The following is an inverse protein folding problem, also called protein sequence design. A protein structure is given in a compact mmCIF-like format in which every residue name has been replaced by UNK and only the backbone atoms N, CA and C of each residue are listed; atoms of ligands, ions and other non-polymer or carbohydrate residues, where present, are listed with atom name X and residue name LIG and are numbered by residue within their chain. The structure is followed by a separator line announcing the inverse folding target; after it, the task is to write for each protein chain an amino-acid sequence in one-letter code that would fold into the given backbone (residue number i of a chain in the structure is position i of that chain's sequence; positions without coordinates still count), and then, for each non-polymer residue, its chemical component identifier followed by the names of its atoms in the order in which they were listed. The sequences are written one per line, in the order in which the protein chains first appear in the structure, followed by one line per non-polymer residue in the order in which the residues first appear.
data_IF_978478495133
#
_entry.id   IF_978478495133
#
_cell.length_a   1.000
_cell.length_b   1.000
_cell.length_c   1.000
_cell.angle_alpha   90.00
_cell.angle_beta   90.00
_cell.angle_gamma   90.00
#
_symmetry.space_group_name_H-M   'P 1'
#
loop_
_entity.id
_entity.type
_entity.pdbx_description
1 polymer ?
#
# COMPACT_ATOMS: atom_id res chain seq x y z
N UNK A 1 5.84 0.73 -14.94
CA UNK A 1 7.45 0.22 -15.37
C UNK A 1 7.00 0.38 -16.68
N UNK A 2 6.60 -0.46 -17.90
CA UNK A 2 6.77 -0.88 -19.20
C UNK A 2 6.49 0.94 -19.44
N UNK A 3 5.50 2.15 -19.30
CA UNK A 3 5.70 3.37 -19.77
C UNK A 3 7.78 4.04 -19.70
N UNK A 4 8.11 3.75 -18.20
CA UNK A 4 9.20 3.82 -18.06
C UNK A 4 10.88 3.22 -19.21
N UNK A 5 10.20 2.41 -19.49
CA UNK A 5 11.15 1.54 -20.31
C UNK A 5 11.01 1.68 -22.15
N UNK A 6 9.75 1.78 -22.51
CA UNK A 6 9.44 1.73 -23.54
C UNK A 6 8.91 0.06 -24.23
N UNK A 7 8.44 -0.39 -22.95
CA UNK A 7 7.84 -1.28 -23.15
C UNK A 7 6.64 -1.47 -23.77
N UNK A 8 6.19 -2.52 -25.14
CA UNK A 8 4.87 -2.28 -25.83
C UNK A 8 3.84 -3.11 -24.83
N UNK A 9 2.71 -2.33 -24.42
CA UNK A 9 2.23 -3.44 -23.39
C UNK A 9 1.18 -3.98 -24.10
N UNK A 10 0.76 -4.17 -25.44
CA UNK A 10 0.17 -5.24 -26.39
C UNK A 10 1.40 -7.04 -26.34
N UNK A 11 2.62 -6.88 -26.23
CA UNK A 11 3.26 -7.98 -25.81
C UNK A 11 3.23 -8.42 -24.86
N UNK A 12 2.82 -7.77 -23.29
CA UNK A 12 3.05 -8.14 -22.39
C UNK A 12 2.37 -9.51 -21.81
N UNK A 13 3.26 -10.25 -21.02
CA UNK A 13 2.04 -11.54 -21.00
C UNK A 13 1.87 -11.55 -19.31
N UNK A 14 1.04 -11.57 -18.37
CA UNK A 14 1.06 -11.67 -17.22
C UNK A 14 1.02 -13.54 -16.71
N UNK A 15 1.83 -13.78 -15.51
CA UNK A 15 0.95 -15.18 -14.75
C UNK A 15 0.72 -14.79 -13.85
N UNK A 16 -0.21 -15.95 -13.39
CA UNK A 16 -0.78 -15.79 -11.85
C UNK A 16 -0.39 -16.89 -11.00
N UNK A 17 0.76 -15.73 -10.41
CA UNK A 17 1.33 -16.59 -9.28
C UNK A 17 0.84 -17.06 -7.57
N UNK A 18 -0.19 -16.23 -7.23
CA UNK A 18 -1.08 -16.10 -6.13
C UNK A 18 -0.52 -15.37 -5.01
N UNK A 19 0.87 -16.04 -4.50
CA UNK A 19 1.32 -15.71 -3.36
C UNK A 19 2.57 -15.39 -3.98
N UNK A 20 3.42 -14.72 -2.55
CA UNK A 20 5.30 -14.50 -2.96
C UNK A 20 5.82 -15.81 -3.25
N UNK A 21 5.39 -16.93 -2.68
CA UNK A 21 6.29 -18.39 -2.29
C UNK A 21 5.94 -18.78 -4.08
N UNK A 22 4.58 -18.50 -5.01
CA UNK A 22 4.21 -18.72 -6.31
C UNK A 22 5.11 -18.12 -7.25
N UNK A 23 5.36 -16.94 -6.67
CA UNK A 23 6.41 -15.92 -7.79
C UNK A 23 7.78 -16.48 -7.71
N UNK A 24 8.28 -17.16 -6.52
CA UNK A 24 9.43 -17.41 -6.65
C UNK A 24 9.83 -18.79 -7.31
N UNK A 25 8.48 -19.51 -7.20
CA UNK A 25 8.90 -20.76 -8.12
C UNK A 25 8.78 -20.35 -9.31
N UNK A 26 7.86 -19.11 -10.09
CA UNK A 26 7.47 -19.05 -11.26
C UNK A 26 8.78 -18.32 -12.19
N UNK A 27 9.61 -17.26 -11.62
CA UNK A 27 10.97 -16.78 -11.69
C UNK A 27 11.71 -17.94 -11.47
N UNK A 28 12.20 -19.19 -10.76
CA UNK A 28 12.71 -19.90 -10.36
C UNK A 28 12.73 -20.90 -12.04
N UNK A 29 11.49 -21.04 -12.15
CA UNK A 29 11.15 -21.70 -13.30
C UNK A 29 11.29 -21.18 -14.82
N UNK A 30 11.23 -20.11 -15.11
CA UNK A 30 11.06 -18.84 -16.05
C UNK A 30 9.99 -18.97 -16.36
N UNK A 31 8.82 -19.44 -15.58
CA UNK A 31 7.54 -19.10 -16.26
C UNK A 31 7.23 -17.81 -16.24
N UNK A 32 7.94 -16.79 -15.48
CA UNK A 32 7.55 -15.41 -15.22
C UNK A 32 8.90 -14.55 -15.49
N UNK A 33 9.46 -13.16 -16.03
CA UNK A 33 10.83 -13.22 -15.74
C UNK A 33 10.84 -11.70 -15.02
N UNK A 34 9.69 -10.81 -14.59
CA UNK A 34 9.41 -9.77 -13.78
C UNK A 34 8.65 -10.02 -12.70
N UNK A 35 8.78 -9.73 -11.52
CA UNK A 35 7.83 -9.63 -10.05
C UNK A 35 7.97 -8.47 -9.62
N UNK A 36 6.87 -7.17 -9.10
CA UNK A 36 6.53 -6.10 -8.85
C UNK A 36 5.91 -6.54 -7.25
N UNK A 37 6.54 -6.23 -6.16
CA UNK A 37 6.09 -6.03 -5.06
C UNK A 37 6.48 -5.22 -4.06
N UNK A 38 5.75 -5.17 -2.79
CA UNK A 38 6.40 -4.36 -1.94
C UNK A 38 7.81 -4.82 -1.56
N UNK A 39 8.97 -3.66 -1.71
CA UNK A 39 10.23 -3.40 -1.40
C UNK A 39 10.65 -4.60 -0.10
N UNK A 40 10.75 -4.41 1.08
CA UNK A 40 10.88 -4.87 2.13
C UNK A 40 10.10 -6.17 2.87
N UNK A 41 8.68 -6.24 2.01
CA UNK A 41 8.80 -8.10 2.27
C UNK A 41 9.62 -8.77 0.71
N UNK A 42 9.82 -8.19 0.52
CA UNK A 42 10.82 -9.25 -0.69
C UNK A 42 12.37 -9.00 -0.18
N UNK A 43 12.98 -8.27 0.79
CA UNK A 43 13.85 -7.80 0.93
C UNK A 43 14.71 -9.31 1.46
N UNK A 44 14.48 -10.20 2.10
CA UNK A 44 14.68 -11.60 2.98
C UNK A 44 14.86 -12.66 1.55
N UNK A 45 14.10 -12.85 0.60
CA UNK A 45 14.11 -13.42 -0.88
C UNK A 45 15.84 -13.00 -1.42
N UNK A 46 15.85 -11.82 -1.35
CA UNK A 46 16.76 -11.07 -1.98
C UNK A 46 17.93 -11.58 -1.74
N UNK A 47 18.45 -10.99 -0.32
CA UNK A 47 19.22 -11.25 0.75
C UNK A 47 19.65 -12.88 0.64
N UNK A 48 19.01 -13.74 0.84
CA UNK A 48 19.43 -15.47 0.10
C UNK A 48 19.65 -15.54 -1.76
N UNK A 49 19.66 -14.48 -2.79
CA UNK A 49 20.13 -14.04 -3.58
C UNK A 49 19.19 -15.02 -4.62
N UNK A 50 17.88 -15.30 -3.95
CA UNK A 50 16.61 -16.03 -5.04
C UNK A 50 16.24 -14.89 -5.94
N UNK A 51 15.98 -13.76 -5.72
CA UNK A 51 15.46 -12.79 -6.50
C UNK A 51 16.83 -11.67 -6.47
N UNK A 52 16.67 -11.16 -7.58
CA UNK A 52 18.04 -10.22 -8.61
C UNK A 52 16.77 -8.66 -8.14
N UNK A 53 17.11 -7.90 -7.64
CA UNK A 53 15.82 -6.33 -7.29
C UNK A 53 16.80 -5.58 -8.25
N UNK A 54 15.83 -5.32 -9.27
CA UNK A 54 16.57 -4.40 -10.48
C UNK A 54 16.39 -3.05 -10.30
N UNK A 55 14.97 -2.83 -9.94
CA UNK A 55 14.71 -1.29 -9.62
C UNK A 55 13.87 -0.98 -8.07
N UNK A 56 13.54 -0.04 -8.05
CA UNK A 56 12.30 0.54 -7.10
C UNK A 56 11.18 1.45 -7.72
N UNK A 57 9.96 1.62 -7.81
CA UNK A 57 8.86 2.65 -8.35
C UNK A 57 8.09 3.30 -6.95
N UNK A 58 7.90 4.16 -6.65
CA UNK A 58 7.16 4.82 -5.67
C UNK A 58 5.78 4.78 -6.36
N UNK A 59 4.94 4.68 -5.70
CA UNK A 59 3.48 5.05 -6.27
C UNK A 59 3.14 6.37 -5.91
N UNK A 60 2.56 7.15 -6.89
CA UNK A 60 2.46 8.85 -6.76
C UNK A 60 1.37 9.25 -6.15
N UNK A 61 0.95 8.29 -4.59
CA UNK A 61 -0.52 8.20 -4.33
C UNK A 61 0.08 7.86 -3.02
N UNK A 62 -1.23 7.47 -1.57
CA UNK A 62 -1.19 7.09 -0.49
C UNK A 62 -1.29 5.71 -0.70
N UNK A 63 -0.37 5.02 -0.28
CA UNK A 63 -0.41 3.48 -0.67
C UNK A 63 -1.69 2.56 0.14
N UNK A 64 -2.55 3.53 1.42
CA UNK A 64 -3.29 2.92 2.36
C UNK A 64 -4.53 3.63 2.64
N UNK A 65 -5.41 3.60 2.35
CA UNK A 65 -6.43 4.10 3.12
C UNK A 65 -7.75 3.15 3.90
N UNK A 66 -8.41 3.94 4.54
CA UNK A 66 -9.76 3.44 5.10
C UNK A 66 -11.05 3.19 4.35
N UNK A 67 -11.72 2.33 4.10
CA UNK A 67 -12.90 1.90 2.92
C UNK A 67 -14.15 1.46 3.95
N UNK A 68 -15.19 2.17 3.99
CA UNK A 68 -16.66 1.35 4.62
C UNK A 68 -17.41 1.61 3.69
N UNK A 69 -18.84 0.16 3.45
CA UNK A 69 -19.75 0.04 3.02
C UNK A 69 -20.43 1.80 3.30
N UNK A 70 -21.54 2.29 2.36
CA UNK A 70 -22.66 2.89 3.21
C UNK A 70 -23.61 2.23 3.94
N UNK A 71 -23.97 1.24 3.98
CA UNK A 71 -24.73 0.25 4.91
C UNK A 71 -23.31 0.26 6.35
N UNK A 72 -22.25 0.12 6.11
CA UNK A 72 -21.60 -0.04 7.51
C UNK A 72 -21.78 1.84 8.00
N UNK A 73 -21.54 2.75 7.20
CA UNK A 73 -21.61 4.17 7.96
C UNK A 73 -22.65 4.47 7.85
N UNK A 74 -23.90 3.62 7.33
CA UNK A 74 -25.51 4.58 7.90
C UNK A 74 -25.18 3.59 9.27
N UNK A 75 -25.45 2.80 9.55
CA UNK A 75 -25.60 1.80 10.27
C UNK A 75 -24.74 1.99 11.85
N UNK A 76 -23.25 2.27 11.81
CA UNK A 76 -21.98 2.50 12.64
C UNK A 76 -21.22 3.52 13.04
N UNK A 77 -21.70 4.85 12.46
CA UNK A 77 -21.21 6.07 12.29
C UNK A 77 -20.39 6.02 13.37
N UNK A 78 -21.04 5.95 14.45
CA UNK A 78 -20.28 6.86 15.69
C UNK A 78 -19.03 5.45 16.22
N UNK A 79 -19.25 3.93 16.17
CA UNK A 79 -18.56 3.16 15.90
C UNK A 79 -17.59 3.35 15.32
N UNK A 80 -17.67 3.72 14.20
CA UNK A 80 -16.42 3.90 13.15
C UNK A 80 -16.07 5.15 13.18
N UNK A 81 -16.48 6.66 14.22
CA UNK A 81 -15.70 7.34 14.68
C UNK A 81 -14.69 7.40 15.56
N UNK A 82 -15.28 6.13 16.69
CA UNK A 82 -14.76 6.20 17.66
C UNK A 82 -13.05 5.57 17.00
N UNK A 83 -13.71 4.37 16.36
CA UNK A 83 -12.38 3.18 15.71
C UNK A 83 -11.29 4.18 15.04
N UNK A 84 -11.69 4.96 14.30
CA UNK A 84 -10.87 6.13 13.76
C UNK A 84 -9.86 6.87 14.46
N UNK A 85 -10.55 7.08 15.60
CA UNK A 85 -9.87 8.34 16.74
C UNK A 85 -8.71 7.59 17.43
N UNK A 86 -9.28 6.24 17.80
CA UNK A 86 -8.29 5.46 18.18
C UNK A 86 -7.39 4.86 17.69
N UNK A 87 -7.33 4.34 16.31
CA UNK A 87 -5.94 3.91 15.26
C UNK A 87 -5.49 5.25 15.39
N UNK A 88 -5.97 6.62 15.22
CA UNK A 88 -4.69 8.02 14.58
C UNK A 88 -4.28 7.76 16.21
N UNK A 89 -4.75 7.96 17.36
CA UNK A 89 -4.10 8.23 18.94
C UNK A 89 -2.90 7.44 18.27
N UNK A 90 -3.34 6.75 18.38
CA UNK A 90 -2.00 5.28 18.07
C UNK A 90 -1.26 4.98 17.00
N UNK A 91 -1.32 5.41 16.01
CA UNK A 91 -0.67 5.58 15.14
C UNK A 91 0.29 6.91 14.81
N UNK A 92 -0.36 7.97 15.83
CA UNK A 92 0.72 9.37 16.04
C UNK A 92 2.02 8.70 17.12
N UNK A 93 1.75 8.18 17.81
CA UNK A 93 2.90 7.68 18.45
C UNK A 93 3.55 6.50 18.28
N UNK A 94 2.87 5.53 17.29
CA UNK A 94 3.39 4.48 16.67
C UNK A 94 4.93 4.08 16.98
N UNK A 95 5.60 5.37 15.67
CA UNK A 95 7.16 5.16 15.68
C UNK A 95 7.86 5.33 17.07
N UNK A 96 7.40 5.88 18.36
CA UNK A 96 8.15 6.01 19.49
C UNK A 96 7.61 4.92 20.42
N UNK A 97 7.21 3.80 19.96
CA UNK A 97 6.99 2.82 21.01
C UNK A 97 8.70 2.01 20.68
N UNK A 98 8.96 1.86 22.38
CA UNK A 98 10.12 1.03 22.44
C UNK A 98 10.50 -0.32 21.63
N UNK A 99 11.31 -0.71 20.76
CA UNK A 99 11.94 -1.52 20.38
C UNK A 99 10.80 -1.78 19.30
N UNK A 100 10.01 -1.06 18.44
CA UNK A 100 9.61 -1.59 17.39
C UNK A 100 9.55 -1.74 16.72
N UNK A 101 11.01 -1.40 16.00
CA UNK A 101 11.21 -2.16 14.88
C UNK A 101 12.25 -3.06 15.26
N UNK A 102 12.90 -4.05 16.08
CA UNK A 102 12.27 -5.35 16.71
C UNK A 102 11.58 -6.12 16.22
N UNK A 103 10.15 -5.64 16.94
CA UNK A 103 9.03 -6.05 17.20
C UNK A 103 8.47 -6.58 15.81
N UNK A 104 9.00 -5.64 15.06
CA UNK A 104 8.42 -5.87 13.62
C UNK A 104 9.14 -6.71 12.55
N UNK A 105 10.38 -7.17 13.19
CA UNK A 105 11.49 -7.41 12.53
C UNK A 105 11.57 -8.96 12.90
N UNK A 106 11.28 -9.30 14.08
CA UNK A 106 10.98 -10.49 14.41
C UNK A 106 9.53 -11.13 13.78
N UNK A 107 8.65 -10.60 13.71
CA UNK A 107 6.77 -11.28 13.47
C UNK A 107 7.13 -11.31 11.81
N UNK A 108 7.81 -10.31 11.06
CA UNK A 108 7.60 -10.30 9.62
C UNK A 108 8.99 -11.30 9.13
N UNK A 109 10.45 -11.69 9.94
CA UNK A 109 11.38 -11.83 9.62
C UNK A 109 12.14 -11.26 8.44
N UNK A 110 12.16 -9.48 8.92
CA UNK A 110 12.68 -9.10 8.38
C UNK A 110 14.41 -8.46 9.04
N UNK A 111 15.01 -8.09 8.50
CA UNK A 111 16.09 -7.54 9.46
C UNK A 111 15.88 -6.24 9.85
N UNK A 112 16.28 -6.12 11.33
CA UNK A 112 16.12 -4.62 11.91
C UNK A 112 16.70 -3.52 11.35
N UNK A 113 17.84 -3.60 10.63
CA UNK A 113 18.06 -2.11 9.90
C UNK A 113 17.32 -2.25 8.74
N UNK A 114 16.46 -3.03 7.86
CA UNK A 114 15.57 -2.34 6.96
C UNK A 114 14.18 -2.41 7.29
N UNK A 115 13.79 -2.48 8.59
CA UNK A 115 12.50 -1.97 9.49
C UNK A 115 13.02 -0.98 9.98
N UNK A 116 14.49 -0.30 10.18
CA UNK A 116 14.25 1.01 10.64
C UNK A 116 14.23 2.23 9.68
N UNK A 117 14.56 1.36 8.33
CA UNK A 117 14.96 2.20 6.74
C UNK A 117 12.84 2.39 6.42
N UNK A 118 12.55 1.61 6.92
CA UNK A 118 10.82 1.27 6.29
C UNK A 118 10.25 2.40 7.36
N UNK A 119 10.32 2.36 8.45
CA UNK A 119 10.19 3.18 9.91
C UNK A 119 10.55 4.44 9.41
N UNK A 120 11.62 5.01 8.42
CA UNK A 120 12.16 6.23 8.14
C UNK A 120 11.10 6.84 7.19
N UNK A 121 10.89 5.93 6.13
CA UNK A 121 10.14 6.58 4.60
C UNK A 121 8.92 6.51 5.31
N UNK A 122 7.86 5.73 6.05
CA UNK A 122 6.50 5.69 6.36
C UNK A 122 6.01 6.36 6.82
N UNK A 123 4.76 7.51 6.27
CA UNK A 123 3.98 8.37 6.98
C UNK A 123 2.76 7.71 7.15
N UNK A 124 2.15 8.54 8.44
CA UNK A 124 0.79 8.11 8.26
C UNK A 124 -0.04 9.64 8.53
N UNK A 125 -0.97 9.76 7.58
CA UNK A 125 -2.07 10.78 7.80
C UNK A 125 -3.12 10.07 8.93
N UNK A 126 -3.97 11.69 9.09
CA UNK A 126 -5.02 11.00 9.69
C UNK A 126 -5.94 11.95 8.86
N UNK A 127 -5.56 12.80 7.60
CA UNK A 127 -5.92 13.92 6.84
C UNK A 127 -7.02 13.05 5.72
N UNK A 128 -7.68 13.31 5.26
CA UNK A 128 -8.49 13.21 3.88
C UNK A 128 -7.75 12.97 2.60
N UNK A 129 -8.37 12.15 1.51
CA UNK A 129 -7.30 12.70 0.29
C UNK A 129 -7.60 13.62 -0.39
N UNK A 130 -6.67 14.00 -0.98
CA UNK A 130 -7.18 15.43 -2.02
C UNK A 130 -7.31 15.26 -3.38
N UNK A 131 -8.46 16.08 -3.68
CA UNK A 131 -8.62 16.29 -4.98
C UNK A 131 -7.30 15.82 -6.18
N UNK A 132 -6.58 16.47 -6.07
CA UNK A 132 -5.14 16.65 -7.05
C UNK A 132 -4.57 14.42 -6.69
N UNK A 133 -4.89 13.95 -5.90
CA UNK A 133 -4.65 12.44 -5.98
C UNK A 133 -5.83 11.60 -6.64
N UNK A 134 -6.74 11.92 -6.56
CA UNK A 134 -8.08 11.20 -7.17
C UNK A 134 -7.53 11.94 -8.60
N UNK A 135 -7.83 13.30 -9.11
CA UNK A 135 -7.35 13.48 -10.56
C UNK A 135 -6.39 12.55 -10.97
N UNK A 136 -4.84 12.40 -9.96
CA UNK A 136 -3.71 11.82 -10.55
C UNK A 136 -4.00 10.08 -10.66
N UNK A 137 -4.49 9.68 -9.82
CA UNK A 137 -5.45 8.08 -9.99
C UNK A 137 -5.77 7.99 -11.29
N UNK A 138 -7.28 8.61 -11.81
CA UNK A 138 -7.97 8.96 -12.49
C UNK A 138 -7.18 8.90 -13.69
N UNK A 139 -6.18 10.06 -14.23
CA UNK A 139 -5.47 9.99 -15.23
C UNK A 139 -4.37 8.92 -14.94
N UNK A 140 -3.54 8.38 -14.54
CA UNK A 140 -2.32 7.14 -14.88
C UNK A 140 -3.73 5.76 -15.21
N UNK A 141 -4.73 5.61 -14.32
CA UNK A 141 -5.35 4.11 -14.58
C UNK A 141 -6.34 4.42 -15.93
N UNK A 142 -6.29 5.72 -16.52
CA UNK A 142 -7.27 5.42 -17.71
C UNK A 142 -6.15 5.51 -18.80
N UNK A 143 -4.95 6.04 -18.71
CA UNK A 143 -4.07 5.82 -19.73
C UNK A 143 -3.65 4.52 -19.81
N UNK A 144 -3.46 3.31 -18.84
CA UNK A 144 -3.49 2.39 -19.10
C UNK A 144 -4.77 1.22 -19.07
N UNK A 145 -6.16 1.90 -19.62
CA UNK A 145 -6.91 1.34 -19.48
C UNK A 145 -7.98 0.47 -18.33
N UNK A 146 -7.39 0.65 -17.20
CA UNK A 146 -7.48 0.15 -15.77
C UNK A 146 -9.35 0.52 -15.68
N UNK A 147 -9.88 1.75 -15.57
CA UNK A 147 -10.67 2.19 -15.57
C UNK A 147 -12.17 2.92 -16.62
N UNK A 148 -13.27 2.47 -17.30
CA UNK A 148 -13.69 3.22 -18.21
C UNK A 148 -14.33 4.45 -17.58
N UNK A 149 -14.62 4.63 -16.32
CA UNK A 149 -14.92 6.16 -15.95
C UNK A 149 -14.04 6.43 -14.80
N UNK A 150 -14.08 7.80 -14.87
CA UNK A 150 -13.49 8.44 -13.94
C UNK A 150 -14.40 8.49 -12.72
N UNK A 151 -14.07 9.02 -11.22
CA UNK A 151 -14.71 9.00 -10.27
C UNK A 151 -14.13 9.97 -9.30
N UNK A 152 -15.24 11.26 -9.14
CA UNK A 152 -15.26 12.33 -8.38
C UNK A 152 -14.05 12.05 -6.94
N UNK A 153 -13.73 13.07 -6.24
CA UNK A 153 -13.65 12.87 -4.73
C UNK A 153 -14.57 12.52 -4.03
N UNK A 154 -15.48 13.31 -4.11
CA UNK A 154 -16.84 13.16 -3.31
C UNK A 154 -17.85 12.07 -3.68
N UNK A 155 -17.30 11.02 -4.65
CA UNK A 155 -18.15 9.98 -4.69
C UNK A 155 -17.10 9.02 -4.12
N UNK A 156 -16.45 8.98 -3.08
CA UNK A 156 -14.85 8.22 -2.59
C UNK A 156 -15.08 8.84 -1.26
N UNK A 157 -15.36 9.79 -0.67
CA UNK A 157 -14.81 10.36 1.08
C UNK A 157 -16.26 10.08 1.60
N UNK A 158 -16.10 10.38 2.84
CA UNK A 158 -17.00 10.54 3.55
C UNK A 158 -16.19 11.31 5.30
N UNK A 159 -17.17 12.18 5.37
CA UNK A 159 -16.25 12.52 6.66
C UNK A 159 -17.23 12.12 7.86
N UNK A 160 -16.35 11.53 8.65
CA UNK A 160 -17.23 11.09 9.79
C UNK A 160 -16.86 11.61 10.93
N UNK A 161 -17.88 12.55 11.42
CA UNK A 161 -17.98 13.28 12.58
C UNK A 161 -17.08 13.30 13.47
N UNK A 162 -16.22 13.97 14.31
CA UNK A 162 -15.16 13.83 15.06
C UNK A 162 -16.57 13.60 16.29
N UNK A 163 -15.83 12.29 17.07
CA UNK A 163 -16.56 12.66 18.24
C UNK A 163 -15.95 12.85 19.08
N UNK A 164 -15.94 14.48 20.54
CA UNK A 164 -15.64 14.19 21.09
C UNK A 164 -15.06 13.76 22.01
N UNK A 165 -13.83 13.76 22.33
CA UNK A 165 -13.88 12.61 23.51
C UNK A 165 -13.60 13.41 24.73
N UNK A 166 -15.22 12.91 25.24
CA UNK A 166 -15.40 13.03 26.85
C UNK A 166 -14.03 12.80 27.82
N UNK A 167 -13.67 13.11 28.28
CA UNK A 167 -12.56 12.86 29.34
C UNK A 167 -12.98 12.10 30.33
#
# INVERSE_FOLDING_TARGET
MAKRHGWDIEDLSFELVNTLDGAVEALSQNKAQLFLWERYMTQPIVDQGIFKRLETIATPWPSFVIAATQDCISEKEEALGKMLAIINRYTADFKQIPSIDRTIASHYDLQVGDVQQWLLRTEFSDDQLWNSTVDKINEEFSAVGIIDRKVALDELIYDIPKTDEEE
#
